data_IF_566610215934
#
_entry.id   IF_566610215934
#
_cell.length_a   1.000
_cell.length_b   1.000
_cell.length_c   1.000
_cell.angle_alpha   90.00
_cell.angle_beta   90.00
_cell.angle_gamma   90.00
#
_symmetry.space_group_name_H-M   'P 1'
#
loop_
_entity.id
_entity.type
_entity.pdbx_description
1 polymer ?
#
# COMPACT_ATOMS: atom_id res chain seq x y z
N UNK A 1 -1.61 -9.53 21.42
CA UNK A 1 0.20 -8.10 20.62
C UNK A 1 0.56 -8.56 19.38
N UNK A 2 0.72 -7.48 19.11
CA UNK A 2 0.70 -7.20 17.50
C UNK A 2 2.07 -7.99 17.02
N UNK A 3 1.70 -9.05 15.47
CA UNK A 3 2.81 -9.51 15.16
C UNK A 3 4.14 -8.90 14.98
N UNK A 4 4.08 -7.58 14.41
CA UNK A 4 4.93 -6.66 14.24
C UNK A 4 6.18 -6.69 15.09
N UNK A 5 5.80 -6.59 16.29
CA UNK A 5 6.72 -6.65 17.46
C UNK A 5 7.41 -8.27 17.63
N UNK A 6 6.86 -9.09 17.81
CA UNK A 6 7.40 -10.27 17.76
C UNK A 6 8.36 -10.62 17.35
N UNK A 7 8.01 -10.43 15.20
CA UNK A 7 8.71 -10.60 13.99
C UNK A 7 10.18 -9.46 14.21
N UNK A 8 9.56 -8.39 14.59
CA UNK A 8 10.63 -7.33 14.77
C UNK A 8 11.61 -7.94 15.79
N UNK A 9 11.46 -8.04 16.98
CA UNK A 9 12.26 -8.77 18.30
C UNK A 9 12.63 -10.21 18.15
N UNK A 10 12.67 -11.18 17.35
CA UNK A 10 12.67 -11.95 17.00
C UNK A 10 14.07 -11.73 15.90
N UNK A 11 13.75 -11.39 14.58
CA UNK A 11 14.56 -10.01 13.73
C UNK A 11 16.07 -9.71 14.83
N UNK A 12 15.75 -8.69 15.59
CA UNK A 12 17.33 -8.64 16.59
C UNK A 12 17.71 -9.92 17.16
N UNK A 13 17.19 -10.51 17.35
CA UNK A 13 17.45 -11.72 18.15
C UNK A 13 18.72 -12.49 17.63
N UNK A 14 17.92 -12.31 16.29
CA UNK A 14 18.66 -13.18 14.97
C UNK A 14 20.06 -12.24 15.42
N UNK A 15 20.78 -11.31 15.24
CA UNK A 15 21.80 -10.69 15.05
C UNK A 15 22.63 -10.97 16.69
N UNK A 16 21.59 -11.39 17.39
CA UNK A 16 22.61 -11.58 18.41
C UNK A 16 23.27 -13.21 19.13
N UNK A 17 22.54 -14.03 18.07
CA UNK A 17 23.07 -15.72 18.22
C UNK A 17 23.00 -15.71 16.72
N UNK A 18 23.41 -15.52 15.39
CA UNK A 18 23.45 -15.77 14.50
C UNK A 18 24.97 -14.84 13.83
N UNK A 19 25.68 -15.70 12.69
CA UNK A 19 26.93 -14.70 12.56
C UNK A 19 25.96 -13.80 11.32
N UNK A 20 26.93 -12.86 10.69
CA UNK A 20 26.28 -11.88 9.40
C UNK A 20 25.83 -12.38 8.07
N UNK A 21 26.62 -13.83 7.72
CA UNK A 21 26.47 -14.08 6.45
C UNK A 21 25.43 -15.22 6.54
N UNK A 22 25.35 -15.65 7.82
CA UNK A 22 24.11 -16.75 8.05
C UNK A 22 22.67 -15.70 8.08
N UNK A 23 22.63 -14.30 8.73
CA UNK A 23 21.71 -13.21 8.96
C UNK A 23 20.45 -13.89 7.81
N UNK A 24 20.79 -13.58 6.64
CA UNK A 24 20.06 -13.99 5.30
C UNK A 24 19.29 -15.16 5.17
N UNK A 25 19.68 -16.13 5.51
CA UNK A 25 19.23 -17.57 6.01
C UNK A 25 18.52 -17.77 7.35
N UNK A 26 18.49 -17.35 8.05
CA UNK A 26 18.06 -17.08 9.44
C UNK A 26 16.74 -16.03 9.02
N UNK A 27 16.76 -15.26 8.46
CA UNK A 27 15.62 -14.30 8.11
C UNK A 27 14.61 -15.27 7.32
N UNK A 28 15.58 -15.63 6.15
CA UNK A 28 14.32 -16.40 5.54
C UNK A 28 13.83 -17.68 6.24
N UNK A 29 14.17 -18.66 6.57
CA UNK A 29 13.80 -19.30 7.55
C UNK A 29 12.46 -18.62 8.63
N UNK A 30 12.72 -17.98 9.32
CA UNK A 30 12.19 -16.94 9.84
C UNK A 30 10.45 -16.86 9.16
N UNK A 31 10.89 -16.31 8.18
CA UNK A 31 9.78 -15.68 7.39
C UNK A 31 9.02 -17.22 6.73
N UNK A 32 9.73 -17.52 5.98
CA UNK A 32 9.20 -19.46 6.06
C UNK A 32 8.07 -20.04 6.92
N UNK A 33 9.11 -20.05 7.90
CA UNK A 33 8.24 -20.72 9.06
C UNK A 33 6.79 -20.24 9.54
N UNK A 34 7.13 -18.65 9.55
CA UNK A 34 6.03 -17.79 10.22
C UNK A 34 4.79 -18.10 9.03
N UNK A 35 5.40 -17.94 7.56
CA UNK A 35 4.58 -18.01 6.72
C UNK A 35 3.82 -19.49 6.26
N UNK A 36 3.98 -20.55 6.89
CA UNK A 36 3.68 -21.73 6.85
C UNK A 36 2.95 -21.95 8.42
N UNK A 37 3.13 -21.03 9.65
CA UNK A 37 2.19 -21.31 10.43
C UNK A 37 0.68 -20.39 10.32
N UNK A 38 1.13 -19.44 9.20
CA UNK A 38 0.12 -18.70 9.18
C UNK A 38 -0.80 -19.34 8.12
N UNK A 39 -0.49 -20.11 6.75
CA UNK A 39 -1.15 -21.10 5.65
C UNK A 39 -1.97 -22.27 7.13
N UNK A 40 -1.36 -23.47 7.81
CA UNK A 40 -1.72 -23.93 8.76
C UNK A 40 -2.59 -23.35 9.64
N UNK A 41 -2.43 -22.43 10.50
CA UNK A 41 -3.68 -21.95 11.10
C UNK A 41 -4.76 -21.10 10.11
N UNK A 42 -4.81 -20.55 9.47
CA UNK A 42 -5.68 -20.50 8.40
C UNK A 42 -6.46 -21.70 7.82
N UNK A 43 -6.00 -23.02 7.83
CA UNK A 43 -6.56 -24.25 7.60
C UNK A 43 -7.40 -24.52 8.92
N UNK A 44 -6.35 -24.54 10.48
CA UNK A 44 -7.11 -24.86 11.10
C UNK A 44 -8.46 -23.71 11.77
N UNK A 45 -8.50 -22.62 11.51
CA UNK A 45 -9.36 -21.76 11.36
C UNK A 45 -10.74 -21.43 10.67
N UNK A 46 -10.48 -22.49 9.36
CA UNK A 46 -11.71 -22.45 8.68
C UNK A 46 -12.95 -22.95 9.09
N UNK A 47 -13.97 -22.20 9.24
CA UNK A 47 -15.20 -22.61 9.53
C UNK A 47 -16.20 -21.93 8.57
N UNK A 48 -17.66 -22.48 8.23
CA UNK A 48 -18.30 -22.22 7.51
C UNK A 48 -18.66 -20.87 7.33
N UNK A 49 -18.21 -20.37 8.06
CA UNK A 49 -19.11 -18.86 8.27
C UNK A 49 -17.25 -18.01 7.50
N UNK A 50 -15.91 -18.61 7.78
CA UNK A 50 -14.81 -17.64 7.61
C UNK A 50 -14.25 -18.93 6.72
N UNK A 51 -13.81 -18.18 5.46
CA UNK A 51 -13.23 -19.41 4.60
C UNK A 51 -11.67 -18.59 4.56
N UNK A 52 -10.50 -18.96 5.56
CA UNK A 52 -8.96 -18.74 5.00
C UNK A 52 -8.84 -18.83 4.10
N UNK A 53 -8.10 -17.78 3.26
CA UNK A 53 -7.90 -18.23 2.04
C UNK A 53 -6.35 -18.74 1.93
N UNK A 54 -5.78 -20.32 1.97
CA UNK A 54 -4.90 -20.60 2.68
C UNK A 54 -3.40 -20.21 1.69
N UNK A 55 -3.88 -20.52 0.34
CA UNK A 55 -2.47 -19.92 -0.76
C UNK A 55 -2.22 -19.05 -1.01
N UNK A 56 -3.08 -17.31 -0.18
CA UNK A 56 -2.45 -16.44 0.11
C UNK A 56 -2.30 -15.82 1.63
N UNK A 57 -2.39 -16.96 2.43
CA UNK A 57 -2.03 -16.42 3.64
C UNK A 57 -1.00 -17.08 4.27
N UNK A 58 0.03 -18.07 3.32
CA UNK A 58 1.29 -18.52 3.07
C UNK A 58 2.79 -17.29 2.51
N UNK A 59 2.08 -16.68 1.23
CA UNK A 59 2.59 -15.39 1.03
C UNK A 59 2.61 -14.70 1.89
N UNK A 60 1.56 -14.03 2.01
CA UNK A 60 1.19 -12.77 3.19
C UNK A 60 1.89 -12.92 4.17
N UNK A 61 2.12 -14.54 4.87
CA UNK A 61 2.88 -14.36 6.21
C UNK A 61 4.22 -14.02 6.22
N UNK A 62 4.30 -15.18 4.65
CA UNK A 62 5.97 -14.73 4.49
C UNK A 62 6.59 -13.79 4.17
N UNK A 63 5.46 -12.53 3.61
CA UNK A 63 6.46 -11.09 3.04
C UNK A 63 6.33 -10.26 4.51
N UNK A 64 5.42 -10.50 5.32
CA UNK A 64 5.23 -9.66 6.28
C UNK A 64 6.25 -10.27 7.53
N UNK A 65 6.44 -11.29 7.29
CA UNK A 65 7.95 -11.54 8.76
C UNK A 65 9.10 -11.69 7.96
N UNK A 66 9.16 -11.41 6.32
CA UNK A 66 10.89 -10.96 5.75
C UNK A 66 10.79 -9.73 5.87
N UNK A 67 9.74 -8.54 5.99
CA UNK A 67 9.88 -7.26 6.44
C UNK A 67 10.48 -6.49 7.63
N UNK A 68 9.54 -7.84 8.35
CA UNK A 68 9.31 -7.14 9.82
C UNK A 68 10.74 -7.38 10.97
N UNK A 69 11.14 -8.63 10.31
CA UNK A 69 12.32 -9.35 10.38
C UNK A 69 13.67 -9.03 9.92
N UNK A 70 13.59 -8.36 9.09
CA UNK A 70 15.07 -7.49 8.19
C UNK A 70 14.69 -6.52 8.98
N UNK A 71 13.38 -5.62 9.30
CA UNK A 71 13.76 -4.23 10.19
C UNK A 71 14.13 -4.51 11.52
N UNK A 72 14.18 -5.59 12.12
CA UNK A 72 14.75 -6.28 13.05
C UNK A 72 16.27 -6.52 13.42
N UNK A 73 16.46 -7.37 12.34
CA UNK A 73 18.26 -7.33 11.81
C UNK A 73 18.78 -6.42 11.51
N UNK A 74 18.49 -5.28 10.28
CA UNK A 74 19.40 -4.44 9.66
C UNK A 74 18.82 -3.24 10.53
N UNK A 75 17.93 -3.36 11.74
CA UNK A 75 17.48 -1.86 11.66
C UNK A 75 16.43 -0.73 10.86
N UNK A 76 15.25 -0.72 10.75
CA UNK A 76 14.78 0.71 10.02
C UNK A 76 15.92 1.19 8.98
N UNK A 77 16.67 2.21 9.87
CA UNK A 77 17.54 3.17 8.99
C UNK A 77 18.54 2.37 8.56
N UNK A 78 19.34 1.50 8.80
CA UNK A 78 20.52 0.89 8.54
C UNK A 78 20.16 -0.01 7.02
N UNK A 79 18.75 -0.32 7.38
CA UNK A 79 17.91 -1.06 6.29
C UNK A 79 18.01 0.27 4.93
N UNK A 80 17.64 1.21 4.97
CA UNK A 80 17.02 2.02 4.47
C UNK A 80 18.81 2.70 3.50
N UNK A 81 19.71 2.71 5.00
CA UNK A 81 20.98 3.11 4.34
C UNK A 81 22.02 2.23 3.60
N UNK A 82 21.74 0.91 3.63
CA UNK A 82 22.05 -0.22 3.10
C UNK A 82 21.77 -0.49 1.23
N UNK A 83 20.29 0.22 1.45
CA UNK A 83 19.75 0.08 0.11
C UNK A 83 20.55 1.39 -0.79
N UNK A 84 20.84 2.37 0.10
CA UNK A 84 21.29 3.30 -0.35
C UNK A 84 22.56 3.37 -0.63
N UNK A 85 23.71 3.10 0.15
CA UNK A 85 24.92 2.91 0.54
C UNK A 85 26.04 2.62 -0.43
N UNK A 86 25.38 0.79 -1.02
CA UNK A 86 25.96 0.67 -2.47
C UNK A 86 25.43 1.07 -3.38
N UNK A 87 25.02 2.15 -3.49
CA UNK A 87 24.27 2.73 -4.60
C UNK A 87 24.12 4.09 -5.36
N UNK A 88 24.90 4.36 -6.72
CA UNK A 88 24.83 5.40 -7.04
C UNK A 88 24.24 6.55 -6.18
N UNK A 89 24.24 7.82 -6.70
CA UNK A 89 23.61 9.18 -6.14
C UNK A 89 22.36 9.22 -7.03
N UNK A 90 22.40 8.57 -7.98
CA UNK A 90 21.38 8.28 -9.10
C UNK A 90 20.32 7.33 -8.36
N UNK A 91 20.46 6.25 -8.17
CA UNK A 91 19.25 5.40 -7.35
C UNK A 91 19.36 6.05 -5.75
N UNK A 92 19.74 7.29 -4.63
CA UNK A 92 19.44 7.15 -3.94
C UNK A 92 18.37 8.50 -4.45
N UNK A 93 18.40 8.89 -5.48
CA UNK A 93 17.58 10.02 -5.67
C UNK A 93 16.67 9.59 -6.03
N UNK A 94 16.21 8.59 -7.13
CA UNK A 94 14.98 7.58 -7.28
C UNK A 94 14.33 7.01 -6.32
N UNK A 95 15.16 6.75 -5.22
CA UNK A 95 14.56 5.58 -3.83
C UNK A 95 13.56 7.04 -3.13
N UNK A 96 14.29 8.32 -3.43
CA UNK A 96 13.79 9.42 -2.45
C UNK A 96 12.17 9.92 -3.04
N UNK A 97 12.28 9.84 -4.69
CA UNK A 97 11.43 10.16 -5.29
C UNK A 97 10.10 9.09 -5.26
N UNK A 98 10.60 7.82 -5.07
CA UNK A 98 9.55 6.63 -5.16
C UNK A 98 8.98 7.12 -3.44
N UNK A 99 9.73 6.77 -2.71
CA UNK A 99 9.47 7.34 -1.05
C UNK A 99 8.36 8.60 -0.97
N UNK A 100 8.69 9.55 -1.44
CA UNK A 100 7.94 10.67 -1.42
C UNK A 100 6.50 10.05 -2.34
N UNK A 101 6.41 9.86 -3.44
CA UNK A 101 5.44 9.39 -3.83
C UNK A 101 4.66 8.28 -3.36
N UNK A 102 5.08 7.55 -2.56
CA UNK A 102 4.32 6.67 -1.82
C UNK A 102 4.03 7.06 -0.67
N UNK A 103 4.59 8.23 0.24
CA UNK A 103 4.18 8.99 1.39
C UNK A 103 2.87 9.71 1.22
N UNK A 104 2.91 11.02 -0.17
CA UNK A 104 1.78 11.29 -0.73
C UNK A 104 0.96 10.65 -1.02
N UNK A 105 0.64 9.15 -1.40
CA UNK A 105 -0.44 8.80 -2.42
C UNK A 105 -1.34 8.44 -1.38
N UNK A 106 -0.51 7.31 0.11
CA UNK A 106 -0.74 6.51 0.89
C UNK A 106 -1.27 7.43 1.84
N UNK A 107 -0.92 8.62 2.33
CA UNK A 107 -0.92 9.56 3.32
C UNK A 107 -2.56 10.48 2.85
N UNK A 108 -2.23 10.68 1.69
CA UNK A 108 -4.01 11.55 1.27
C UNK A 108 -5.26 10.53 1.13
N UNK A 109 -4.84 9.26 1.00
CA UNK A 109 -5.86 7.77 0.96
C UNK A 109 -6.19 7.97 2.60
N UNK A 110 -5.28 7.80 3.54
CA UNK A 110 -5.45 8.09 4.86
C UNK A 110 -6.49 8.63 5.50
N UNK A 111 -5.94 10.24 4.74
CA UNK A 111 -7.00 11.15 5.12
C UNK A 111 -8.27 11.39 4.69
N UNK A 112 -8.24 11.02 3.54
CA UNK A 112 -9.52 10.65 2.46
C UNK A 112 -10.12 9.36 3.45
N UNK A 113 -9.63 8.51 4.02
CA UNK A 113 -10.50 7.39 4.93
C UNK A 113 -10.89 8.03 6.03
N UNK A 114 -9.75 8.99 6.96
CA UNK A 114 -10.02 9.53 8.21
C UNK A 114 -11.33 10.42 7.58
N UNK A 115 -11.26 11.34 6.89
CA UNK A 115 -12.19 12.45 6.85
C UNK A 115 -13.72 11.56 6.05
N UNK A 116 -13.96 10.86 5.48
CA UNK A 116 -15.17 9.90 5.13
C UNK A 116 -15.86 9.07 6.17
N UNK A 117 -14.73 8.52 7.49
CA UNK A 117 -15.26 7.80 8.91
C UNK A 117 -16.09 9.02 9.31
N UNK A 118 -15.59 10.42 9.28
CA UNK A 118 -16.12 11.62 10.33
C UNK A 118 -17.58 11.74 9.64
N UNK A 119 -17.75 12.32 8.01
CA UNK A 119 -18.82 12.61 7.20
C UNK A 119 -19.82 11.25 7.52
N UNK A 120 -19.32 10.53 7.04
CA UNK A 120 -20.28 9.30 7.94
C UNK A 120 -20.59 8.22 9.03
N UNK A 121 -20.07 9.43 10.02
CA UNK A 121 -20.50 9.26 11.28
C UNK A 121 -21.04 8.23 11.80
N UNK A 122 -22.49 8.84 11.93
CA UNK A 122 -23.70 8.29 11.83
C UNK A 122 -24.29 7.06 11.71
N UNK A 123 -23.85 6.95 10.17
CA UNK A 123 -23.87 5.00 9.88
C UNK A 123 -23.00 4.49 9.86
N UNK A 124 -22.05 5.10 10.43
CA UNK A 124 -20.66 3.90 11.30
C UNK A 124 -20.62 3.55 12.57
N UNK A 125 -21.28 4.00 13.36
CA UNK A 125 -21.64 4.01 14.23
C UNK A 125 -22.86 3.07 14.40
N UNK A 126 -24.00 3.37 13.83
CA UNK A 126 -25.39 2.92 13.82
C UNK A 126 -24.88 1.34 13.03
N UNK A 127 -23.78 1.06 12.26
CA UNK A 127 -23.48 0.11 12.25
C UNK A 127 -23.14 -1.16 13.30
N UNK A 128 -22.11 -0.89 14.40
CA UNK A 128 -22.32 -1.23 15.29
C UNK A 128 -23.23 -1.59 16.11
N UNK A 129 -24.50 -0.88 16.13
CA UNK A 129 -25.48 -1.47 17.23
C UNK A 129 -26.25 -2.14 15.95
N UNK A 130 -26.20 -2.20 15.19
CA UNK A 130 -27.25 -3.53 14.07
C UNK A 130 -25.39 -5.06 14.36
N UNK A 131 -24.62 -4.74 14.21
CA UNK A 131 -23.57 -6.18 14.82
C UNK A 131 -24.08 -6.55 16.31
N UNK A 132 -25.01 -5.75 16.83
CA UNK A 132 -25.03 -6.27 18.50
C UNK A 132 -24.08 -6.90 19.39
N UNK A 133 -22.87 -6.04 18.62
CA UNK A 133 -21.60 -6.82 19.64
C UNK A 133 -21.94 -6.67 20.86
N UNK A 134 -21.76 -7.87 21.61
CA UNK A 134 -22.06 -7.76 22.84
C UNK A 134 -20.31 -7.18 23.66
N UNK A 135 -20.76 -7.27 24.91
CA UNK A 135 -19.54 -6.44 25.65
C UNK A 135 -18.06 -7.06 25.26
N UNK A 136 -18.02 -8.54 25.21
CA UNK A 136 -16.97 -9.18 24.36
C UNK A 136 -16.72 -9.20 23.04
N UNK A 137 -17.66 -8.90 22.51
CA UNK A 137 -17.58 -8.54 21.32
C UNK A 137 -17.43 -6.95 20.54
N UNK A 138 -17.60 -6.37 21.42
CA UNK A 138 -16.96 -4.75 21.05
C UNK A 138 -15.81 -4.38 20.71
N UNK A 139 -14.54 -4.78 21.81
CA UNK A 139 -13.20 -4.50 21.98
C UNK A 139 -12.99 -5.53 20.77
N UNK A 140 -13.25 -6.82 20.52
CA UNK A 140 -12.94 -7.52 19.70
C UNK A 140 -13.07 -6.32 18.00
N UNK A 141 -14.16 -6.54 17.92
CA UNK A 141 -14.12 -5.46 16.56
C UNK A 141 -13.86 -4.31 16.45
N UNK A 142 -13.83 -3.96 17.84
CA UNK A 142 -12.65 -2.63 17.70
C UNK A 142 -11.22 -2.79 17.33
N UNK A 143 -10.37 -3.89 17.99
CA UNK A 143 -9.63 -4.53 17.58
C UNK A 143 -9.20 -4.85 16.22
N UNK A 144 -10.70 -5.71 15.28
CA UNK A 144 -10.38 -6.02 13.59
C UNK A 144 -10.39 -4.33 12.91
N UNK A 145 -10.92 -3.70 13.24
CA UNK A 145 -11.18 -2.04 12.53
C UNK A 145 -9.95 -2.00 12.20
N UNK A 146 -8.99 -1.58 13.86
CA UNK A 146 -7.85 -1.36 13.77
C UNK A 146 -6.96 -2.32 12.70
N UNK A 147 -7.17 -3.30 12.57
CA UNK A 147 -6.48 -4.15 12.20
C UNK A 147 -6.84 -4.05 10.69
N UNK A 148 -7.91 -3.48 10.16
CA UNK A 148 -8.36 -3.47 8.71
C UNK A 148 -8.27 -1.90 8.15
N UNK A 149 -7.80 -1.37 9.00
CA UNK A 149 -7.32 0.30 8.51
C UNK A 149 -6.19 0.18 7.49
N UNK A 150 -4.72 -0.31 7.98
CA UNK A 150 -4.17 -0.38 6.41
C UNK A 150 -4.33 -1.17 5.23
N UNK A 151 -4.82 -1.99 5.21
CA UNK A 151 -5.93 -2.91 3.83
C UNK A 151 -6.72 -1.62 3.44
N UNK A 152 -7.66 -1.24 4.21
CA UNK A 152 -8.76 0.19 3.77
C UNK A 152 -7.45 1.39 3.27
N UNK A 153 -6.78 1.84 4.06
CA UNK A 153 -5.69 2.94 3.07
C UNK A 153 -5.20 2.60 2.18
N UNK A 154 -4.63 1.59 1.60
CA UNK A 154 -4.17 0.91 0.79
C UNK A 154 -5.45 0.42 -0.34
N UNK A 155 -6.35 -0.33 -0.51
CA UNK A 155 -7.78 0.05 -0.78
C UNK A 155 -8.36 1.38 -1.23
N UNK A 156 -8.11 2.24 -0.57
CA UNK A 156 -8.46 3.91 -0.91
C UNK A 156 -7.35 4.78 -1.87
N UNK A 157 -6.18 3.86 -1.85
CA UNK A 157 -5.03 4.25 -2.92
C UNK A 157 -5.07 3.61 -3.79
N UNK A 158 -6.32 2.81 -4.33
CA UNK A 158 -6.54 2.24 -5.49
C UNK A 158 -7.39 2.82 -6.34
N UNK A 159 -8.29 3.43 -4.97
CA UNK A 159 -9.51 4.52 -5.74
C UNK A 159 -8.96 5.72 -6.08
N UNK A 160 -7.82 6.11 -5.32
CA UNK A 160 -7.39 7.51 -5.93
C UNK A 160 -6.47 7.36 -7.46
N UNK A 161 -5.26 6.58 -7.43
CA UNK A 161 -4.84 6.05 -8.38
C UNK A 161 -5.94 5.21 -9.50
N UNK A 162 -7.38 5.61 -9.90
CA UNK A 162 -8.59 5.19 -11.14
C UNK A 162 -8.10 4.09 -11.14
N UNK A 163 -7.90 2.62 -10.16
CA UNK A 163 -8.16 1.70 -10.87
C UNK A 163 -9.42 1.28 -10.31
N UNK A 164 -10.00 1.67 -8.48
CA UNK A 164 -11.17 1.44 -7.93
C UNK A 164 -10.98 -0.12 -7.25
N UNK A 165 -11.86 -0.52 -6.53
CA UNK A 165 -12.22 -1.62 -5.64
C UNK A 165 -13.32 -2.57 -5.75
N UNK A 166 -13.39 -4.01 -5.93
CA UNK A 166 -14.13 -4.67 -5.54
C UNK A 166 -14.71 -5.05 -3.85
N UNK A 167 -15.58 -5.39 -3.62
CA UNK A 167 -15.82 -5.44 -2.13
C UNK A 167 -17.14 -6.28 -1.74
N UNK A 168 -16.62 -7.84 -2.90
CA UNK A 168 -17.59 -8.24 -3.12
C UNK A 168 -18.21 -8.52 -4.10
N UNK A 169 -19.44 -9.81 -4.04
CA UNK A 169 -19.49 -10.01 -5.87
C UNK A 169 -20.35 -8.75 -6.22
N UNK A 170 -20.74 -8.42 -7.70
CA UNK A 170 -21.04 -7.65 -7.88
C UNK A 170 -20.57 -5.76 -7.66
N UNK A 171 -19.61 -5.58 -7.10
CA UNK A 171 -19.66 -4.42 -6.09
C UNK A 171 -18.33 -3.91 -6.97
N UNK A 172 -18.28 -2.46 -7.34
CA UNK A 172 -17.12 -1.86 -7.74
C UNK A 172 -17.28 -0.16 -7.82
N UNK A 173 -16.21 0.21 -6.91
CA UNK A 173 -16.09 1.18 -6.13
C UNK A 173 -14.75 2.22 -7.34
N UNK A 174 -15.25 2.66 -8.63
CA UNK A 174 -14.45 3.28 -9.09
C UNK A 174 -14.47 5.21 -9.39
N UNK A 175 -13.28 5.66 -9.74
CA UNK A 175 -13.12 7.22 -9.54
C UNK A 175 -15.03 7.64 -10.90
N UNK A 176 -14.61 6.59 -12.06
CA UNK A 176 -15.73 6.73 -13.09
C UNK A 176 -16.93 6.36 -13.33
N UNK A 177 -17.01 4.94 -12.03
CA UNK A 177 -18.14 4.41 -11.96
C UNK A 177 -18.76 3.87 -10.18
N UNK A 178 -19.46 4.00 -9.48
CA UNK A 178 -19.99 3.47 -8.43
C UNK A 178 -21.15 2.35 -8.80
N UNK A 179 -21.04 1.13 -8.21
CA UNK A 179 -22.10 -0.04 -8.51
C UNK A 179 -21.91 -0.61 -6.90
N UNK A 180 -22.97 -0.55 -5.82
CA UNK A 180 -22.99 -1.27 -5.04
C UNK A 180 -23.43 -2.09 -4.90
N UNK A 181 -23.53 -3.80 -4.81
CA UNK A 181 -24.41 -4.77 -4.42
C UNK A 181 -24.52 -4.49 -2.78
N UNK A 182 -25.14 -5.76 -2.67
CA UNK A 182 -24.85 -5.97 -1.11
C UNK A 182 -23.75 -5.80 -0.38
N UNK A 183 -23.92 -5.11 0.76
CA UNK A 183 -22.54 -4.92 1.49
C UNK A 183 -22.71 -5.59 2.86
N UNK A 184 -22.13 -6.02 3.17
CA UNK A 184 -22.11 -6.50 4.98
C UNK A 184 -21.90 -5.54 5.84
N UNK A 185 -22.64 -5.36 7.06
CA UNK A 185 -22.65 -4.83 8.05
C UNK A 185 -21.21 -4.62 8.46
N UNK A 186 -20.12 -3.96 8.01
CA UNK A 186 -18.52 -4.28 8.70
C UNK A 186 -18.38 -2.40 8.44
N UNK A 187 -18.79 -2.19 9.93
CA UNK A 187 -18.29 -0.14 9.91
C UNK A 187 -17.70 0.51 9.14
N UNK A 188 -16.48 -0.10 8.96
CA UNK A 188 -16.04 0.63 7.82
C UNK A 188 -16.22 0.93 6.45
N UNK A 189 -17.13 -0.04 6.12
CA UNK A 189 -17.50 0.36 4.56
C UNK A 189 -19.02 1.20 4.45
N UNK A 190 -19.35 1.48 5.88
CA UNK A 190 -20.26 3.02 5.39
C UNK A 190 -19.41 3.81 5.51
N UNK A 191 -18.17 3.91 4.88
CA UNK A 191 -17.35 4.95 4.30
C UNK A 191 -17.42 5.15 3.00
N UNK A 192 -17.93 3.93 2.02
CA UNK A 192 -17.85 3.75 0.58
C UNK A 192 -18.67 4.32 0.12
N UNK A 193 -18.28 5.47 -1.07
CA UNK A 193 -18.83 6.31 -1.50
C UNK A 193 -20.31 5.63 -1.87
N UNK A 194 -21.80 6.16 -2.08
CA UNK A 194 -22.76 5.65 -2.34
C UNK A 194 -23.37 5.85 -3.78
N UNK A 195 -22.29 6.82 -4.33
CA UNK A 195 -22.81 7.32 -5.85
C UNK A 195 -21.60 7.99 -6.63
N UNK A 196 -21.54 7.73 -7.78
CA UNK A 196 -20.96 8.63 -8.24
C UNK A 196 -20.88 10.35 -7.57
N UNK A 197 -19.58 10.85 -7.80
CA UNK A 197 -19.94 12.72 -7.50
C UNK A 197 -18.32 12.90 -8.26
N UNK A 198 -18.44 14.21 -8.77
CA UNK A 198 -17.31 14.93 -9.17
C UNK A 198 -16.32 14.97 -8.26
N UNK A 199 -15.86 14.85 -6.83
CA UNK A 199 -15.09 14.87 -5.81
C UNK A 199 -14.37 13.17 -6.02
N UNK A 200 -15.18 12.52 -6.38
CA UNK A 200 -14.74 11.01 -6.50
C UNK A 200 -13.69 11.01 -8.02
N UNK A 201 -14.49 11.40 -9.13
CA UNK A 201 -13.88 12.01 -10.69
C UNK A 201 -12.78 12.40 -10.29
N UNK A 202 -12.04 13.91 -9.05
CA UNK A 202 -10.81 14.57 -9.62
C UNK A 202 -9.82 13.60 -8.48
N UNK A 203 -10.40 12.52 -7.64
CA UNK A 203 -8.83 12.23 -6.67
C UNK A 203 -7.83 11.50 -7.53
N UNK A 204 -8.12 10.66 -8.99
CA UNK A 204 -6.59 10.96 -9.72
C UNK A 204 -5.69 11.90 -10.11
N UNK A 205 -6.39 12.68 -9.60
CA UNK A 205 -5.39 14.18 -9.66
C UNK A 205 -4.15 14.11 -9.00
N UNK A 206 -4.80 13.49 -7.24
CA UNK A 206 -3.99 13.15 -6.27
C UNK A 206 -2.62 12.68 -6.89
N UNK A 207 -3.07 11.43 -7.68
CA UNK A 207 -1.74 10.54 -7.98
C UNK A 207 -1.09 11.35 -9.03
N UNK A 208 -1.25 12.03 -9.88
CA UNK A 208 -0.49 12.59 -10.78
C UNK A 208 0.81 13.73 -9.99
N UNK A 209 -0.55 14.58 -9.02
CA UNK A 209 0.45 15.52 -8.59
C UNK A 209 1.80 14.77 -7.65
N UNK A 210 1.37 13.49 -7.10
CA UNK A 210 2.05 12.97 -5.54
C UNK A 210 3.27 12.37 -7.32
N UNK A 211 2.89 11.58 -7.86
CA UNK A 211 3.23 11.26 -8.91
C UNK A 211 4.69 12.24 -9.45
N UNK A 212 4.07 13.82 -9.92
CA UNK A 212 5.28 14.26 -10.67
C UNK A 212 6.25 14.96 -9.71
N UNK A 213 5.56 15.26 -7.94
CA UNK A 213 6.75 15.79 -7.05
C UNK A 213 7.46 14.42 -6.84
N UNK A 214 7.61 13.06 -6.89
CA UNK A 214 8.18 12.62 -7.12
C UNK A 214 8.88 12.00 -8.11
N UNK A 215 8.58 12.19 -8.98
CA UNK A 215 9.42 11.55 -10.23
C UNK A 215 10.48 13.17 -10.88
N UNK A 216 9.98 14.62 -10.25
CA UNK A 216 10.97 15.16 -9.93
C UNK A 216 12.26 15.59 -8.95
N UNK A 217 11.57 14.75 -8.15
CA UNK A 217 13.06 14.46 -6.97
C UNK A 217 13.84 13.44 -7.20
N UNK A 218 13.27 12.36 -8.07
CA UNK A 218 13.68 11.45 -8.58
C UNK A 218 15.12 11.51 -10.02
N UNK A 219 14.59 12.85 -10.64
CA UNK A 219 15.90 12.98 -11.50
C UNK A 219 16.30 14.24 -12.00
N UNK A 220 15.85 15.11 -10.29
CA UNK A 220 16.59 16.59 -10.36
C UNK A 220 18.43 16.50 -10.32
N UNK A 221 18.80 15.68 -9.57
CA UNK A 221 20.48 15.60 -9.61
C UNK A 221 20.69 14.71 -10.78
N UNK A 222 20.05 14.53 -11.88
CA UNK A 222 20.68 13.89 -13.30
C UNK A 222 20.59 15.24 -14.12
N UNK A 223 21.65 14.89 -15.00
CA UNK A 223 22.02 15.37 -15.91
C UNK A 223 22.05 14.65 -17.59
N UNK A 224 21.16 15.27 -18.33
CA UNK A 224 21.07 14.93 -19.99
C UNK A 224 19.23 14.03 -19.88
N UNK A 225 19.02 14.63 -21.17
CA UNK A 225 17.25 14.05 -21.15
C UNK A 225 16.92 13.04 -20.99
N UNK A 226 18.11 12.18 -22.10
CA UNK A 226 18.05 10.29 -22.13
C UNK A 226 17.58 9.74 -20.83
N UNK A 227 18.86 10.48 -19.60
CA UNK A 227 18.75 9.96 -18.45
C UNK A 227 17.53 9.88 -17.23
N UNK A 228 17.04 11.48 -18.01
CA UNK A 228 15.75 11.89 -16.83
C UNK A 228 14.90 10.91 -17.52
N UNK A 229 14.64 10.79 -18.55
CA UNK A 229 13.43 10.32 -19.02
C UNK A 229 13.56 8.55 -18.75
N UNK A 230 14.56 8.30 -18.84
CA UNK A 230 14.49 6.69 -18.29
C UNK A 230 14.32 6.50 -16.81
N UNK A 231 14.97 7.49 -15.89
CA UNK A 231 14.60 7.95 -14.56
C UNK A 231 13.59 8.04 -13.63
N UNK A 232 12.66 8.80 -14.72
CA UNK A 232 10.95 9.59 -14.61
C UNK A 232 10.04 7.97 -15.00
N UNK A 233 10.33 7.08 -15.76
CA UNK A 233 10.18 5.78 -16.66
C UNK A 233 9.96 4.90 -15.13
N UNK A 234 11.31 4.68 -14.93
CA UNK A 234 11.90 3.57 -13.74
C UNK A 234 11.17 3.87 -12.56
N UNK A 235 11.08 5.46 -12.06
CA UNK A 235 10.11 5.70 -10.84
C UNK A 235 9.02 5.22 -10.89
N UNK A 236 8.06 5.99 -12.02
CA UNK A 236 6.59 5.38 -12.61
C UNK A 236 6.03 4.03 -12.39
N UNK A 237 7.26 2.96 -13.05
CA UNK A 237 6.76 1.18 -12.94
C UNK A 237 7.17 1.40 -11.46
N UNK A 238 8.68 1.47 -10.55
CA UNK A 238 8.28 1.37 -9.25
C UNK A 238 7.12 1.46 -8.60
N UNK A 239 6.52 3.12 -8.63
CA UNK A 239 5.49 3.40 -7.95
C UNK A 239 4.30 2.31 -8.42
N UNK A 240 4.04 1.79 -9.22
CA UNK A 240 2.79 0.89 -9.98
C UNK A 240 3.06 -0.41 -9.04
N UNK A 241 4.21 -1.01 -9.17
CA UNK A 241 5.03 -2.40 -8.52
C UNK A 241 4.44 -2.48 -7.14
N UNK A 242 4.75 -1.19 -6.56
CA UNK A 242 4.20 -1.32 -5.22
C UNK A 242 3.02 -1.32 -4.50
N UNK A 243 2.36 -0.39 -5.71
CA UNK A 243 0.67 -0.05 -5.53
C UNK A 243 0.09 -1.78 -5.52
N UNK A 244 1.06 -2.66 -6.74
CA UNK A 244 0.17 -4.01 -7.10
C UNK A 244 0.04 -4.60 -5.74
N UNK A 245 2.01 -4.57 -5.18
CA UNK A 245 2.25 -5.52 -4.00
C UNK A 245 1.29 -5.06 -2.62
N UNK A 246 1.46 -4.39 -2.89
CA UNK A 246 0.38 -3.83 -1.47
C UNK A 246 -0.90 -4.36 -1.82
N UNK A 247 -1.74 -4.03 -2.94
CA UNK A 247 -2.73 -4.66 -2.95
C UNK A 247 -2.88 -6.14 -2.66
N UNK A 248 -1.41 -6.43 -3.26
CA UNK A 248 -1.67 -7.91 -3.09
C UNK A 248 -1.99 -8.52 -1.44
N UNK A 249 -1.09 -7.92 -0.83
CA UNK A 249 -1.15 -8.15 0.81
C UNK A 249 -2.34 -7.73 1.48
N UNK A 250 -3.35 -6.50 1.35
CA UNK A 250 -3.92 -6.07 1.42
C UNK A 250 -5.69 -6.69 0.87
N UNK A 251 -5.74 -7.34 -0.30
CA UNK A 251 -6.62 -7.98 -0.99
C UNK A 251 -6.69 -9.56 -0.44
N UNK A 252 -8.43 -9.83 -0.29
CA UNK A 252 -8.50 -11.40 0.43
C UNK A 252 -9.62 -11.41 0.51
N UNK A 253 -10.60 -12.36 0.87
CA UNK A 253 -11.77 -13.21 1.12
C UNK A 253 -11.94 -12.48 2.68
N UNK A 254 -12.14 -11.45 3.28
CA UNK A 254 -12.52 -11.39 4.66
C UNK A 254 -13.74 -12.10 5.25
N UNK A 255 -14.51 -12.17 4.68
CA UNK A 255 -15.56 -13.31 5.06
C UNK A 255 -16.03 -14.22 4.37
N UNK A 256 -16.77 -15.73 4.25
CA UNK A 256 -17.20 -16.79 3.40
C UNK A 256 -18.68 -16.28 2.72
N UNK A 257 -19.05 -16.41 1.85
CA UNK A 257 -20.03 -15.98 0.77
C UNK A 257 -19.55 -14.62 0.09
N UNK A 258 -20.62 -13.60 0.40
CA UNK A 258 -20.41 -12.30 -0.86
C UNK A 258 -19.18 -11.48 -0.31
N UNK A 259 -18.37 -11.62 0.42
CA UNK A 259 -16.79 -11.01 0.33
C UNK A 259 -15.66 -11.92 0.41
N UNK A 260 -15.87 -12.86 -0.62
CA UNK A 260 -14.86 -13.98 -1.44
C UNK A 260 -14.05 -13.14 -2.05
N UNK A 261 -14.29 -12.21 -2.53
CA UNK A 261 -12.95 -11.41 -3.09
C UNK A 261 -13.36 -9.51 -2.59
N UNK A 262 -12.16 -9.27 -1.69
CA UNK A 262 -12.01 -7.91 -1.83
C UNK A 262 -10.86 -7.43 -1.62
N UNK A 263 -10.74 -6.12 -2.66
CA UNK A 263 -9.68 -5.51 -3.29
C UNK A 263 -9.50 -5.54 -4.22
N UNK A 264 -8.32 -4.53 -5.08
CA UNK A 264 -8.43 -3.76 -6.45
C UNK A 264 -8.23 -5.06 -7.06
N UNK A 265 -8.49 -4.84 -8.35
CA UNK A 265 -8.09 -5.54 -9.70
C UNK A 265 -7.27 -5.26 -10.55
N UNK A 266 -6.10 -6.12 -9.96
CA UNK A 266 -4.28 -5.95 -10.51
C UNK A 266 -4.67 -5.54 -12.01
N UNK A 267 -5.17 -5.85 -12.42
CA UNK A 267 -5.51 -5.26 -13.75
C UNK A 267 -5.81 -4.45 -14.26
N UNK A 268 -6.70 -3.61 -13.53
CA UNK A 268 -7.27 -2.56 -13.83
C UNK A 268 -6.40 -1.45 -13.04
N UNK A 269 -5.01 -1.76 -12.00
CA UNK A 269 -4.07 -0.88 -11.81
C UNK A 269 -3.17 -0.58 -12.74
N UNK A 270 -2.88 -1.88 -13.00
CA UNK A 270 -1.86 -1.69 -14.74
C UNK A 270 -2.69 -0.64 -15.42
N UNK A 271 -4.09 -0.81 -15.68
CA UNK A 271 -4.28 -0.48 -16.94
C UNK A 271 -4.70 0.98 -16.48
N UNK A 272 -4.97 1.60 -15.33
CA UNK A 272 -5.55 3.03 -14.96
C UNK A 272 -4.59 3.70 -13.88
N UNK A 273 -3.24 3.22 -13.32
CA UNK A 273 -2.45 3.64 -12.17
C UNK A 273 -1.32 4.07 -13.24
N UNK A 274 -1.09 3.20 -14.24
CA UNK A 274 0.16 3.32 -14.77
C UNK A 274 0.40 4.33 -15.43
N UNK A 275 -0.43 4.86 -16.72
CA UNK A 275 -0.72 6.17 -17.66
C UNK A 275 -0.61 7.56 -16.28
N UNK A 276 -1.30 7.15 -15.56
CA UNK A 276 -1.42 8.37 -14.09
C UNK A 276 -0.22 8.90 -14.12
N UNK A 277 0.61 7.53 -13.16
CA UNK A 277 1.84 7.80 -12.66
C UNK A 277 2.60 8.40 -13.65
N UNK A 278 3.05 7.81 -15.02
CA UNK A 278 3.75 7.68 -15.95
C UNK A 278 3.85 9.21 -16.26
N UNK A 279 2.60 10.04 -16.15
CA UNK A 279 2.23 11.43 -17.13
C UNK A 279 2.76 12.04 -15.48
N UNK A 280 2.06 11.86 -14.86
CA UNK A 280 3.05 12.30 -13.36
C UNK A 280 4.58 12.93 -13.76
N UNK A 281 4.78 11.33 -12.88
CA UNK A 281 6.42 11.76 -13.52
C UNK A 281 7.40 12.01 -14.27
N UNK A 282 6.68 11.95 -15.86
CA UNK A 282 7.40 12.79 -17.03
C UNK A 282 7.43 14.16 -16.99
N UNK A 283 5.98 15.01 -15.95
CA UNK A 283 5.79 16.45 -15.77
C UNK A 283 6.88 16.74 -14.89
N UNK A 284 7.03 15.97 -13.45
CA UNK A 284 8.20 15.89 -12.87
C UNK A 284 9.60 16.27 -13.05
N UNK A 285 9.89 15.09 -14.37
CA UNK A 285 10.99 14.99 -15.06
C UNK A 285 11.23 16.08 -16.00
N UNK A 286 10.44 17.03 -16.80
CA UNK A 286 10.03 18.54 -17.30
C UNK A 286 10.47 19.28 -16.65
N UNK A 287 9.93 19.77 -15.30
CA UNK A 287 10.43 20.75 -14.65
C UNK A 287 11.81 20.47 -14.25
N UNK A 288 12.26 19.68 -13.69
CA UNK A 288 13.55 19.32 -13.78
C UNK A 288 14.67 20.26 -15.39
N UNK A 289 14.12 19.67 -15.87
CA UNK A 289 14.85 19.71 -17.49
C UNK A 289 14.61 21.43 -17.17
N UNK A 290 13.59 21.96 -17.29
CA UNK A 290 13.22 23.90 -17.17
C UNK A 290 14.59 24.47 -15.97
N UNK A 291 14.69 23.97 -15.10
CA UNK A 291 15.32 24.37 -13.66
C UNK A 291 16.84 24.11 -14.02
N UNK A 292 17.57 23.06 -14.71
CA UNK A 292 18.36 23.06 -15.31
C UNK A 292 19.09 24.28 -16.47
N UNK A 293 18.51 24.30 -16.94
CA UNK A 293 18.33 25.38 -18.69
C UNK A 293 18.51 26.98 -17.63
N UNK A 294 17.82 27.02 -16.82
CA UNK A 294 17.77 28.53 -16.14
C UNK A 294 19.20 28.92 -15.37
N UNK A 295 20.03 28.11 -14.69
CA UNK A 295 21.23 27.93 -13.99
C UNK A 295 22.62 27.68 -15.35
N UNK A 296 22.37 27.32 -16.00
CA UNK A 296 23.42 27.42 -17.34
C UNK A 296 23.33 29.00 -17.40
N UNK A 297 22.26 29.62 -17.98
CA UNK A 297 21.99 30.65 -18.32
C UNK A 297 22.28 32.21 -17.28
N UNK A 298 22.75 31.68 -16.48
CA UNK A 298 23.22 32.46 -15.39
C UNK A 298 24.59 32.55 -15.16
N UNK A 299 25.70 31.49 -15.57
CA UNK A 299 26.77 31.20 -15.32
C UNK A 299 27.41 32.15 -16.73
N UNK A 300 26.58 31.90 -17.87
CA UNK A 300 27.22 32.77 -18.87
C UNK A 300 26.81 34.56 -19.21
N UNK A 301 26.63 34.71 -17.82
CA UNK A 301 26.70 36.30 -17.81
C UNK A 301 28.03 36.84 -16.87
#
# INVERSE_FOLDING_TARGET
MIPWFVLRDSGRRITASVDQDQRRLALFALAATYGLSLALAAEALATRAVSPVVWVALPNGFFIALICGAIGVYGMRDLIQSIGSRSSAFVKTLWRGIGATSILLYGASLLLLASAVVVHWSRFVSLFTVLDAGWVGLPLLIALIFAAVPNAVVMTASIVAGAGIALGNHTLVSPLRVRLGELPAFPLLATVPNGRSLFLTLLPIITILASALGGFISVRAVAGLGAKLRGTVLHAFANVVILLLLNLLAGGALLGGQLSAVGASYLRILIFATPLMLVGSLLGGLVSLAGSKSEDALFER
#
